data_IF_241871820241
#
_entry.id   IF_241871820241
#
_cell.length_a   1.000
_cell.length_b   1.000
_cell.length_c   1.000
_cell.angle_alpha   90.00
_cell.angle_beta   90.00
_cell.angle_gamma   90.00
#
_symmetry.space_group_name_H-M   'P 1'
#
loop_
_entity.id
_entity.type
_entity.pdbx_description
1 polymer ?
#
# COMPACT_ATOMS: atom_id res chain seq x y z
N UNK A 1 6.36 8.42 -34.95
CA UNK A 1 6.38 8.70 -33.78
C UNK A 1 5.85 7.73 -33.37
N UNK A 2 6.44 7.28 -32.67
CA UNK A 2 6.52 5.53 -31.61
C UNK A 2 5.60 6.16 -30.96
N UNK A 3 4.61 5.74 -30.33
CA UNK A 3 3.63 6.04 -29.21
C UNK A 3 3.96 5.00 -28.24
N UNK A 4 5.12 5.17 -27.18
CA UNK A 4 5.15 3.76 -26.42
C UNK A 4 4.14 3.29 -25.65
N UNK A 5 4.02 1.85 -25.84
CA UNK A 5 2.22 1.69 -25.27
C UNK A 5 2.48 2.08 -23.87
N UNK A 6 1.42 1.96 -22.90
CA UNK A 6 1.98 2.11 -21.40
C UNK A 6 1.84 0.50 -20.74
N UNK A 7 2.43 -0.37 -21.54
CA UNK A 7 2.47 -1.47 -20.88
C UNK A 7 3.34 -1.46 -19.46
N UNK A 8 4.00 -1.49 -18.87
CA UNK A 8 4.56 -1.28 -17.78
C UNK A 8 4.42 -1.22 -16.52
N UNK A 9 2.91 -0.24 -16.36
CA UNK A 9 2.50 -0.35 -14.96
C UNK A 9 1.35 -0.47 -14.78
N UNK A 10 0.19 -1.66 -15.58
CA UNK A 10 -1.07 -2.17 -15.19
C UNK A 10 -0.77 -3.63 -14.59
N UNK A 11 0.70 -4.15 -15.37
CA UNK A 11 0.25 -5.74 -14.61
C UNK A 11 0.92 -6.12 -13.30
N UNK A 12 0.85 -5.21 -12.29
CA UNK A 12 0.67 -5.93 -11.26
C UNK A 12 -0.64 -5.48 -9.60
N UNK A 13 -1.43 -4.90 -10.35
CA UNK A 13 -1.90 -4.22 -9.49
C UNK A 13 -2.98 -5.31 -8.87
N UNK A 14 -3.46 -6.68 -9.40
CA UNK A 14 -4.23 -7.34 -9.03
C UNK A 14 -3.32 -8.12 -7.91
N UNK A 15 -2.44 -8.35 -8.09
CA UNK A 15 -1.42 -9.20 -7.21
C UNK A 15 -0.64 -8.64 -6.48
N UNK A 16 -0.52 -7.25 -6.25
CA UNK A 16 -0.87 -6.59 -4.93
C UNK A 16 -1.96 -6.58 -3.98
N UNK A 17 -3.33 -6.62 -4.74
CA UNK A 17 -4.34 -6.45 -4.38
C UNK A 17 -4.26 -8.21 -3.06
N UNK A 18 -3.82 -8.89 -3.64
CA UNK A 18 -4.12 -10.50 -3.41
C UNK A 18 -3.26 -10.62 -2.83
N UNK A 19 -1.75 -10.09 -2.21
CA UNK A 19 -0.88 -10.02 -1.73
C UNK A 19 -1.28 -9.56 -0.33
N UNK A 20 -1.95 -8.06 -0.10
CA UNK A 20 -2.54 -7.57 0.53
C UNK A 20 -3.87 -8.54 1.32
N UNK A 21 -4.85 -8.78 0.90
CA UNK A 21 -5.99 -9.98 1.28
C UNK A 21 -5.09 -10.89 2.24
N UNK A 22 -3.85 -11.53 1.67
CA UNK A 22 -3.07 -13.05 2.46
C UNK A 22 -2.56 -12.13 3.63
N UNK A 23 -2.08 -11.41 3.38
CA UNK A 23 -1.15 -10.27 4.73
C UNK A 23 -2.17 -10.22 5.88
N UNK A 24 -2.96 -9.69 5.79
CA UNK A 24 -4.36 -9.46 6.46
C UNK A 24 -4.57 -10.43 7.25
N UNK A 25 -5.14 -11.61 6.50
CA UNK A 25 -5.54 -12.76 7.36
C UNK A 25 -4.15 -13.65 8.30
N UNK A 26 -2.95 -13.33 7.54
CA UNK A 26 -1.63 -13.88 8.36
C UNK A 26 -1.72 -13.00 9.67
N UNK A 27 -1.98 -11.59 9.41
CA UNK A 27 -1.83 -10.99 10.83
C UNK A 27 -3.22 -11.46 11.56
N UNK A 28 -4.32 -11.56 11.61
CA UNK A 28 -5.01 -12.30 12.35
C UNK A 28 -4.51 -13.51 13.03
N UNK A 29 -4.01 -14.19 12.09
CA UNK A 29 -3.48 -15.86 12.47
C UNK A 29 -2.36 -15.77 13.79
N UNK A 30 -1.58 -14.42 13.33
CA UNK A 30 -0.36 -14.44 14.32
C UNK A 30 -1.27 -13.86 15.62
N UNK A 31 -1.93 -12.63 15.85
CA UNK A 31 -2.46 -11.87 16.27
C UNK A 31 -3.19 -13.38 17.86
N UNK A 32 -3.77 -14.55 16.93
CA UNK A 32 -4.89 -15.43 17.78
C UNK A 32 -3.68 -16.36 18.36
N UNK A 33 -2.30 -16.53 17.78
CA UNK A 33 -0.73 -17.40 18.23
C UNK A 33 -0.44 -16.71 19.28
N UNK A 34 -1.03 -15.27 19.60
CA UNK A 34 0.06 -13.96 20.78
C UNK A 34 1.16 -13.91 20.23
N UNK A 35 1.71 -13.45 18.24
CA UNK A 35 2.69 -13.17 18.04
C UNK A 35 2.71 -11.74 17.65
N UNK A 36 2.66 -10.92 18.51
CA UNK A 36 2.11 -9.60 18.13
C UNK A 36 3.08 -8.82 17.02
N UNK A 37 4.51 -9.15 17.21
CA UNK A 37 5.53 -8.46 16.11
C UNK A 37 4.89 -8.83 15.04
N UNK A 38 4.67 -10.51 14.54
CA UNK A 38 4.48 -10.53 13.31
C UNK A 38 3.26 -10.28 12.82
N UNK A 39 2.11 -9.97 13.88
CA UNK A 39 0.63 -9.49 13.60
C UNK A 39 0.81 -8.03 13.44
N UNK A 40 1.37 -7.47 14.31
CA UNK A 40 2.04 -5.85 13.33
C UNK A 40 2.44 -6.00 11.64
N UNK A 41 3.20 -7.00 11.84
CA UNK A 41 4.34 -6.29 10.38
C UNK A 41 2.77 -6.87 9.23
N UNK A 42 2.40 -7.73 9.50
CA UNK A 42 1.60 -8.14 8.74
C UNK A 42 0.65 -7.38 8.59
N UNK A 43 0.04 -6.56 8.92
CA UNK A 43 -1.07 -5.86 9.48
C UNK A 43 -0.70 -4.55 8.81
N UNK A 44 0.86 -3.60 8.71
CA UNK A 44 0.96 -2.47 7.96
C UNK A 44 1.73 -3.06 6.52
N UNK A 45 2.07 -4.33 6.31
CA UNK A 45 2.44 -5.08 5.01
C UNK A 45 0.95 -5.34 4.45
N UNK A 46 0.10 -5.66 4.90
CA UNK A 46 -1.47 -5.40 4.34
C UNK A 46 -1.68 -4.15 3.34
N UNK A 47 -1.83 -2.82 4.19
CA UNK A 47 -2.16 -1.47 4.12
C UNK A 47 -1.06 -1.15 3.17
N UNK A 48 0.28 -1.30 3.28
CA UNK A 48 0.88 -1.14 2.37
C UNK A 48 0.90 -1.73 0.61
N UNK A 49 0.66 -2.84 0.62
CA UNK A 49 0.29 -3.81 -0.86
C UNK A 49 -1.06 -3.19 -1.07
N UNK A 50 -2.07 -2.80 -0.19
CA UNK A 50 -3.22 -2.33 -1.02
C UNK A 50 -3.24 -0.76 -1.38
N UNK A 51 -2.09 0.04 -1.22
CA UNK A 51 -2.07 1.27 -1.27
C UNK A 51 -1.14 1.18 -2.91
N UNK A 52 -0.33 -0.17 -2.82
CA UNK A 52 0.91 -0.48 -4.05
C UNK A 52 -0.14 -0.67 -5.23
N UNK A 53 -1.45 -1.20 -4.85
CA UNK A 53 -2.20 -1.93 -6.10
C UNK A 53 -3.16 -0.63 -6.58
N UNK A 54 -3.36 0.35 -5.62
CA UNK A 54 -3.58 1.82 -6.37
C UNK A 54 -2.88 1.90 -7.24
N UNK A 55 -1.70 2.58 -6.85
CA UNK A 55 -0.75 3.21 -7.62
C UNK A 55 -0.49 2.27 -9.07
N UNK A 56 -0.16 1.15 -9.12
CA UNK A 56 0.03 0.45 -10.04
C UNK A 56 -1.13 0.82 -11.14
N UNK A 57 -2.30 0.36 -10.86
CA UNK A 57 -3.45 0.69 -11.35
C UNK A 57 -3.76 2.50 -12.42
N UNK A 58 -2.75 3.51 -11.19
CA UNK A 58 -2.92 4.57 -11.53
C UNK A 58 -1.77 4.66 -12.40
N UNK A 59 -0.73 3.88 -12.38
CA UNK A 59 0.60 4.66 -13.27
C UNK A 59 1.80 5.29 -12.24
N UNK A 60 1.70 4.98 -11.06
CA UNK A 60 2.82 5.83 -10.12
C UNK A 60 3.10 4.85 -9.60
N UNK A 61 4.81 5.97 -9.13
CA UNK A 61 5.71 5.35 -8.92
C UNK A 61 5.38 4.71 -6.99
N UNK A 62 5.34 3.66 -6.56
CA UNK A 62 5.23 3.46 -5.25
C UNK A 62 6.53 2.87 -4.51
N UNK A 63 7.43 2.45 -5.08
CA UNK A 63 8.92 2.48 -4.11
C UNK A 63 8.94 3.82 -3.09
N UNK A 64 9.32 2.47 -1.37
CA UNK A 64 9.66 3.06 -0.35
C UNK A 64 7.80 4.11 0.15
N UNK A 65 8.47 4.09 1.86
CA UNK A 65 7.22 4.43 2.55
C UNK A 65 6.66 5.75 2.21
N UNK A 66 7.63 6.82 2.13
CA UNK A 66 7.43 8.18 1.34
C UNK A 66 6.51 7.96 0.57
N UNK A 67 6.44 6.78 -0.61
CA UNK A 67 5.37 7.11 -1.54
C UNK A 67 4.37 6.37 -1.59
N UNK A 68 4.43 5.95 -0.70
CA UNK A 68 2.88 5.08 0.09
C UNK A 68 2.19 6.49 0.44
N UNK A 69 2.71 6.97 1.15
CA UNK A 69 2.38 8.20 1.95
C UNK A 69 1.82 9.19 0.91
N UNK A 70 2.31 9.49 0.25
CA UNK A 70 2.33 10.00 -1.03
C UNK A 70 0.87 9.95 -1.73
N UNK A 71 0.63 8.75 -2.30
CA UNK A 71 -0.43 7.72 -2.81
C UNK A 71 -1.67 8.32 -2.09
N UNK A 72 -1.34 7.86 -0.39
CA UNK A 72 -3.09 8.13 0.25
C UNK A 72 -2.90 9.83 0.51
N UNK A 73 -2.12 10.55 0.87
CA UNK A 73 -2.58 12.02 1.09
C UNK A 73 -2.97 12.45 -0.88
N UNK A 74 -2.45 11.74 -1.69
CA UNK A 74 -3.37 12.27 -2.85
C UNK A 74 -4.76 11.93 -2.79
N UNK A 75 -5.18 10.41 -2.45
CA UNK A 75 -6.59 10.28 -2.53
C UNK A 75 -7.34 10.90 -1.93
N UNK A 76 -6.66 11.24 -0.31
CA UNK A 76 -7.25 12.03 0.26
C UNK A 76 -7.88 13.11 -0.26
N UNK A 77 -7.16 14.56 -0.42
CA UNK A 77 -6.81 15.70 -0.46
C UNK A 77 -7.29 16.15 -2.16
N UNK A 78 -6.77 14.90 -2.90
CA UNK A 78 -7.58 15.06 -4.18
C UNK A 78 -8.70 14.85 -4.61
N UNK A 79 -9.12 13.64 -3.94
CA UNK A 79 -10.22 12.94 -4.23
C UNK A 79 -11.83 13.55 -3.09
N UNK A 80 -11.33 14.11 -2.55
CA UNK A 80 -12.20 14.31 -0.96
C UNK A 80 -12.25 13.41 0.15
N UNK A 81 -11.00 12.36 -0.11
CA UNK A 81 -11.66 11.11 0.79
C UNK A 81 -10.78 10.99 1.91
N UNK A 82 -11.11 12.28 2.64
CA UNK A 82 -9.87 12.62 4.26
C UNK A 82 -10.25 11.80 5.38
N UNK A 83 -10.92 11.17 5.36
CA UNK A 83 -10.95 9.34 6.16
C UNK A 83 -9.83 8.65 6.24
N UNK A 84 -9.55 8.49 4.64
CA UNK A 84 -8.14 7.79 4.54
C UNK A 84 -7.40 8.02 5.15
N UNK A 85 -6.86 9.43 5.59
CA UNK A 85 -5.50 9.68 6.25
C UNK A 85 -5.49 9.40 8.08
N UNK A 86 -6.84 9.36 8.42
CA UNK A 86 -6.79 8.91 9.70
C UNK A 86 -7.16 7.34 9.85
N UNK A 87 -7.66 6.64 8.82
CA UNK A 87 -7.95 5.16 8.78
C UNK A 87 -6.38 4.62 8.24
N UNK A 88 -5.54 5.30 7.53
CA UNK A 88 -4.16 4.61 7.25
C UNK A 88 -3.19 4.99 8.42
N UNK A 89 -3.75 6.01 9.36
CA UNK A 89 -2.84 6.12 11.18
C UNK A 89 -2.82 4.84 11.53
N UNK A 90 -3.62 4.45 11.91
CA UNK A 90 -3.94 3.09 12.67
C UNK A 90 -2.30 1.82 12.41
N UNK A 91 -2.47 1.87 10.92
CA UNK A 91 -1.65 0.61 10.23
C UNK A 91 -0.03 1.02 10.42
N UNK A 92 0.03 2.29 10.86
CA UNK A 92 1.67 2.80 11.02
C UNK A 92 2.10 2.71 11.86
N UNK A 93 0.65 2.50 13.02
CA UNK A 93 1.39 3.04 14.69
C UNK A 93 2.08 1.25 14.49
N UNK A 94 1.44 0.04 14.26
CA UNK A 94 1.63 -1.34 14.20
C UNK A 94 3.27 -1.42 13.53
N UNK A 95 3.36 -0.78 12.44
CA UNK A 95 4.79 -0.72 12.04
C UNK A 95 5.89 0.31 12.97
N UNK A 96 5.81 1.15 13.58
CA UNK A 96 6.52 1.82 15.07
C UNK A 96 6.83 0.18 16.00
N UNK A 97 5.52 -0.22 16.31
CA UNK A 97 5.34 -1.71 17.29
C UNK A 97 6.19 -2.55 16.74
N UNK A 98 6.32 -3.12 15.73
CA UNK A 98 7.30 -4.07 15.07
C UNK A 98 8.64 -3.72 15.34
N UNK A 99 9.05 -2.22 15.77
CA UNK A 99 10.64 -1.92 15.80
C UNK A 99 10.58 -1.74 17.98
N UNK A 100 9.69 -0.86 18.39
CA UNK A 100 9.45 -0.83 19.92
C UNK A 100 9.08 -2.09 20.69
N UNK A 101 8.11 -2.99 20.83
CA UNK A 101 7.69 -3.94 20.96
C UNK A 101 6.60 -3.39 21.94
N UNK A 102 5.70 -2.46 21.95
CA UNK A 102 5.06 -1.45 23.14
C UNK A 102 3.60 -2.11 23.05
N UNK A 103 3.17 -2.15 21.82
CA UNK A 103 1.43 -2.84 21.84
C UNK A 103 1.00 -3.83 22.51
N UNK A 104 -0.33 -3.82 23.30
CA UNK A 104 -1.00 -5.09 23.82
C UNK A 104 -1.68 -5.50 22.77
N UNK A 105 -2.06 -6.75 22.77
CA UNK A 105 -2.47 -7.32 21.99
C UNK A 105 -4.23 -6.74 21.61
N UNK A 106 -5.05 -6.19 22.98
CA UNK A 106 -5.79 -5.45 22.57
C UNK A 106 -5.77 -4.20 21.23
N UNK A 107 -4.63 -3.73 21.61
CA UNK A 107 -4.13 -2.64 20.64
C UNK A 107 -3.83 -2.90 18.89
N UNK A 108 -3.18 -4.07 19.10
CA UNK A 108 -3.05 -4.64 17.91
C UNK A 108 -4.11 -5.39 16.95
N UNK A 109 -5.40 -5.78 17.89
CA UNK A 109 -6.30 -6.46 16.96
C UNK A 109 -7.47 -5.00 16.60
N UNK A 110 -6.94 -3.74 17.33
CA UNK A 110 -8.07 -2.43 16.62
C UNK A 110 -7.34 -2.39 15.37
N UNK A 111 -5.97 -1.99 15.64
CA UNK A 111 -5.38 -1.69 13.93
C UNK A 111 -4.87 -2.70 13.20
N UNK A 112 -5.36 -3.83 13.38
CA UNK A 112 -5.87 -5.23 12.37
C UNK A 112 -7.54 -4.78 11.46
N UNK A 113 -8.15 -4.39 12.39
CA UNK A 113 -9.49 -4.20 12.56
C UNK A 113 -9.66 -3.13 11.62
N UNK A 114 -8.44 -1.69 11.59
CA UNK A 114 -8.41 -0.33 11.00
C UNK A 114 -7.92 -0.95 9.78
N UNK A 115 -6.74 -1.78 9.46
CA UNK A 115 -6.22 -1.98 8.26
C UNK A 115 -7.26 -3.04 7.22
N UNK A 116 -7.98 -3.92 8.06
CA UNK A 116 -9.08 -4.44 7.16
C UNK A 116 -10.10 -3.35 6.47
N UNK A 117 -10.28 -1.91 7.18
CA UNK A 117 -11.68 -1.63 6.61
C UNK A 117 -10.60 -0.24 5.61
N UNK A 118 -9.79 -0.01 6.02
CA UNK A 118 -8.47 0.77 4.76
C UNK A 118 -8.26 -0.10 3.87
N UNK A 119 -8.07 -1.57 3.84
CA UNK A 119 -7.67 -2.31 2.38
C UNK A 119 -8.73 -2.70 1.67
N UNK A 120 -10.56 -2.67 2.38
CA UNK A 120 -11.38 -2.41 1.82
C UNK A 120 -11.26 -1.03 0.89
N UNK A 121 -11.49 -0.37 1.32
CA UNK A 121 -11.62 0.91 1.06
C UNK A 121 -10.39 1.36 -0.32
N UNK A 122 -9.57 1.35 -0.21
CA UNK A 122 -8.50 0.81 -1.22
C UNK A 122 -8.84 -0.21 -2.49
N UNK A 123 -9.46 -1.31 -2.06
CA UNK A 123 -10.37 -1.95 -3.17
C UNK A 123 -11.26 -1.34 -4.00
N UNK A 124 -12.01 -0.45 -2.99
CA UNK A 124 -13.26 0.15 -3.65
C UNK A 124 -12.53 0.82 -4.37
N UNK A 125 -11.19 2.03 -4.04
CA UNK A 125 -10.63 3.17 -4.87
C UNK A 125 -9.97 2.30 -6.11
N UNK A 126 -9.38 1.19 -6.32
CA UNK A 126 -9.36 0.42 -7.18
C UNK A 126 -9.97 0.06 -7.92
N UNK A 127 -11.32 -0.51 -7.76
CA UNK A 127 -12.55 -0.67 -8.75
C UNK A 127 -13.07 0.52 -9.71
N UNK A 128 -12.38 1.87 -9.00
CA UNK A 128 -13.34 2.97 -10.03
C UNK A 128 -12.34 3.32 -10.87
N UNK A 129 -13.09 3.97 -12.02
CA UNK A 129 -12.02 4.44 -13.03
C UNK A 129 -11.10 5.27 -12.79
N UNK A 130 -9.84 4.69 -13.77
CA UNK A 130 -8.51 5.64 -13.21
C UNK A 130 -9.04 7.12 -13.47
N UNK A 131 -8.95 7.99 -12.17
CA UNK A 131 -9.21 9.47 -12.28
C UNK A 131 -8.52 10.25 -12.94
N UNK A 132 -9.09 11.22 -13.86
CA UNK A 132 -8.74 12.25 -15.19
C UNK A 132 -7.98 13.09 -14.20
N UNK A 133 -6.70 13.54 -14.24
CA UNK A 133 -6.15 14.35 -13.58
C UNK A 133 -6.38 15.96 -14.80
N UNK A 134 -6.46 16.85 -13.99
CA UNK A 134 -6.45 18.18 -14.73
C UNK A 134 -4.94 18.48 -14.89
N UNK A 135 -4.95 18.96 -16.04
CA UNK A 135 -3.24 19.76 -16.65
C UNK A 135 -1.99 20.40 -15.27
N UNK A 136 -1.50 20.41 -15.70
CA UNK A 136 -0.48 20.19 -14.50
C UNK A 136 -0.51 22.08 -13.94
N UNK A 137 -0.61 22.77 -14.83
CA UNK A 137 -0.69 24.35 -14.90
C UNK A 137 -1.85 24.53 -13.96
N UNK A 138 -2.79 24.35 -13.57
CA UNK A 138 -4.55 24.01 -13.36
C UNK A 138 -4.16 23.92 -11.57
N UNK A 139 -3.29 23.51 -11.62
CA UNK A 139 -3.05 22.78 -9.86
C UNK A 139 -2.28 23.55 -9.18
N UNK A 140 -2.60 24.08 -8.05
CA UNK A 140 -1.98 24.55 -7.09
C UNK A 140 -1.03 23.85 -7.08
N UNK A 141 0.16 24.52 -6.24
CA UNK A 141 2.05 24.24 -5.84
C UNK A 141 1.83 22.78 -5.07
N UNK A 142 0.64 22.73 -3.77
CA UNK A 142 1.14 21.70 -3.40
C UNK A 142 0.42 20.54 -3.83
N UNK A 143 -0.72 20.63 -4.87
CA UNK A 143 -1.38 19.09 -5.88
C UNK A 143 0.27 19.26 -6.48
N UNK A 144 0.66 20.07 -7.37
CA UNK A 144 1.82 19.68 -8.64
C UNK A 144 3.11 19.30 -7.65
N UNK A 145 3.34 19.46 -6.17
CA UNK A 145 4.35 18.75 -5.46
C UNK A 145 4.10 16.97 -5.12
N UNK A 146 2.84 17.53 -4.48
CA UNK A 146 2.57 15.35 -4.93
C UNK A 146 2.16 14.62 -5.85
N UNK A 147 1.58 14.92 -6.76
CA UNK A 147 1.92 15.12 -8.38
C UNK A 147 3.13 14.37 -8.97
N UNK A 148 4.03 15.31 -8.58
CA UNK A 148 5.31 15.18 -8.86
C UNK A 148 5.77 14.16 -8.60
N UNK A 149 5.93 13.72 -6.87
CA UNK A 149 6.57 13.18 -6.52
C UNK A 149 5.84 11.59 -6.91
N UNK A 150 4.64 10.99 -6.96
CA UNK A 150 4.19 10.04 -7.57
C UNK A 150 4.60 9.80 -9.30
N UNK A 151 5.03 10.70 -10.08
CA UNK A 151 5.04 10.82 -11.81
C UNK A 151 7.11 10.64 -11.63
N UNK A 152 7.09 10.92 -10.48
CA UNK A 152 9.06 10.92 -10.89
C UNK A 152 9.50 9.76 -10.74
N UNK A 153 9.84 9.67 -11.44
CA UNK A 153 11.21 8.16 -11.81
C UNK A 153 12.08 8.03 -10.12
N UNK A 154 12.43 6.88 -8.81
CA UNK A 154 13.37 7.42 -8.10
C UNK A 154 14.59 7.88 -8.72
N UNK A 155 15.04 8.84 -8.62
CA UNK A 155 16.27 9.37 -9.26
C UNK A 155 17.30 9.19 -8.03
N UNK A 156 17.23 8.43 -6.92
CA UNK A 156 18.31 7.96 -5.86
C UNK A 156 17.84 6.81 -4.85
N UNK A 157 17.29 5.82 -5.33
CA UNK A 157 17.38 4.90 -4.37
C UNK A 157 18.94 3.79 -4.57
N UNK A 158 19.34 3.50 -3.30
CA UNK A 158 20.30 2.54 -4.01
C UNK A 158 20.17 1.03 -4.60
N UNK A 159 20.36 0.67 -5.88
CA UNK A 159 19.97 -0.81 -6.38
C UNK A 159 19.64 -2.11 -5.72
N UNK A 160 19.05 -1.92 -3.77
CA UNK A 160 19.11 -3.06 -3.61
C UNK A 160 17.54 -2.69 -2.83
N UNK A 161 16.89 -2.38 -3.55
CA UNK A 161 15.15 -2.33 -4.04
C UNK A 161 14.74 -1.92 -4.94
N UNK A 162 14.94 -2.00 -6.41
CA UNK A 162 14.91 -1.63 -7.39
C UNK A 162 14.41 -3.01 -8.43
N UNK A 163 15.20 -4.43 -7.98
CA UNK A 163 14.87 -5.45 -8.91
C UNK A 163 13.74 -5.98 -8.02
N UNK A 164 12.53 -5.89 -8.81
CA UNK A 164 11.29 -6.84 -8.89
C UNK A 164 11.49 -8.66 -9.09
N UNK A 165 12.80 -8.80 -9.84
CA UNK A 165 13.13 -10.21 -9.68
C UNK A 165 13.86 -11.13 -8.17
N UNK A 166 14.18 -9.87 -7.39
CA UNK A 166 14.83 -10.26 -5.87
C UNK A 166 13.47 -10.34 -5.00
N UNK A 167 12.32 -10.14 -5.60
CA UNK A 167 11.15 -10.60 -4.45
C UNK A 167 11.29 -12.01 -4.50
N UNK A 168 11.38 -13.03 -3.33
CA UNK A 168 11.36 -14.40 -3.80
C UNK A 168 10.00 -15.25 -4.50
N UNK A 169 10.05 -16.01 -5.23
CA UNK A 169 9.23 -16.67 -5.74
C UNK A 169 8.30 -16.82 -4.32
N UNK A 170 6.79 -17.59 -4.79
CA UNK A 170 5.76 -17.81 -4.24
C UNK A 170 5.90 -19.21 -3.53
N UNK A 171 6.32 -19.54 -2.84
CA UNK A 171 6.72 -21.18 -3.00
C UNK A 171 5.04 -21.57 -2.63
N UNK A 172 4.92 -22.52 -3.51
CA UNK A 172 3.42 -23.45 -3.39
C UNK A 172 3.26 -23.40 -1.87
N UNK A 173 1.84 -23.04 -1.01
CA UNK A 173 1.38 -23.56 0.05
C UNK A 173 1.69 -24.82 -0.24
N UNK A 174 2.05 -25.69 1.27
CA UNK A 174 2.22 -26.49 1.55
C UNK A 174 1.25 -27.55 1.33
N UNK A 175 0.49 -28.28 0.91
CA UNK A 175 -0.71 -29.06 0.73
C UNK A 175 -1.16 -29.58 2.28
N UNK A 176 -2.59 -28.79 2.10
CA UNK A 176 -3.49 -28.40 3.48
C UNK A 176 -3.43 -30.19 3.96
N UNK A 177 -3.12 -30.62 5.23
CA UNK A 177 -2.74 -31.57 6.04
C UNK A 177 -4.42 -32.15 6.86
N UNK A 178 -4.99 -32.77 5.75
CA UNK A 178 -6.27 -33.38 6.28
C UNK A 178 -6.27 -34.38 7.36
#
# INVERSE_FOLDING_TARGET
MTTASPTGFLQYSDRYAAISQRLLRHAQEELDADDLIQASEKAWGAAAHAIKSVAEKWGWHHQGHFRLNAVVDFIAFEQGRQDLVNLYLSPTVTHINYYEHRLEADKVQVAIDDTKVFVEEMDRIRAEPIPTFPAPETLTRPQQRRLRLLNTPPTDYPPRYADVSLLPPVEPEPPETR
#
